data_IF_728062134556
#
_entry.id   IF_728062134556
#
_cell.length_a   1.000
_cell.length_b   1.000
_cell.length_c   1.000
_cell.angle_alpha   90.00
_cell.angle_beta   90.00
_cell.angle_gamma   90.00
#
_symmetry.space_group_name_H-M   'P 1'
#
loop_
_entity.id
_entity.type
_entity.pdbx_description
1 polymer ?
#
# COMPACT_ATOMS: atom_id res chain seq x y z
N UNK A 1 5.01 -37.26 44.21
CA UNK A 1 5.01 -38.64 43.23
C UNK A 1 4.19 -39.51 44.40
N UNK A 2 3.55 -40.04 43.61
CA UNK A 2 3.64 -41.88 43.78
C UNK A 2 4.75 -42.33 44.07
N UNK A 3 4.88 -43.60 44.82
CA UNK A 3 5.99 -44.24 45.50
C UNK A 3 6.91 -45.22 44.97
N UNK A 4 5.55 -45.97 44.17
CA UNK A 4 6.35 -46.57 42.57
C UNK A 4 5.74 -46.36 41.34
N UNK A 5 6.93 -46.51 39.80
CA UNK A 5 6.47 -46.67 38.92
C UNK A 5 4.98 -46.65 38.09
N UNK A 6 4.15 -48.08 38.96
CA UNK A 6 3.15 -48.25 38.94
C UNK A 6 1.77 -47.83 39.16
N UNK A 7 2.31 -47.09 40.63
CA UNK A 7 1.10 -46.63 41.31
C UNK A 7 0.86 -44.44 40.73
N UNK A 8 1.91 -44.34 39.61
CA UNK A 8 1.61 -42.55 38.78
C UNK A 8 0.61 -42.54 38.75
N UNK A 9 -0.40 -43.48 38.27
CA UNK A 9 -1.91 -43.23 37.87
C UNK A 9 -2.62 -43.14 39.00
N UNK A 10 -1.89 -43.12 39.99
CA UNK A 10 -2.92 -43.05 41.86
C UNK A 10 -4.80 -43.55 41.35
N UNK A 11 -4.74 -44.52 40.61
CA UNK A 11 -5.85 -45.45 40.53
C UNK A 11 -6.43 -46.38 41.75
N UNK A 12 -5.24 -46.83 42.40
CA UNK A 12 -5.43 -48.20 43.61
C UNK A 12 -5.71 -46.86 44.57
N UNK A 13 -7.05 -46.54 45.78
CA UNK A 13 -6.88 -46.12 46.83
C UNK A 13 -5.65 -46.70 47.91
N UNK A 14 -5.22 -47.46 47.72
CA UNK A 14 -3.83 -47.65 48.56
C UNK A 14 -2.45 -46.73 48.07
N UNK A 15 -2.70 -46.54 46.84
CA UNK A 15 -1.65 -45.46 46.42
C UNK A 15 -0.78 -44.69 47.23
N UNK A 16 0.41 -44.67 47.78
CA UNK A 16 1.07 -43.77 48.81
C UNK A 16 2.24 -42.57 47.88
N UNK A 17 1.67 -42.06 48.56
CA UNK A 17 2.52 -40.37 48.14
C UNK A 17 3.83 -39.97 49.13
N UNK A 18 4.71 -39.97 48.39
CA UNK A 18 6.03 -39.90 48.86
C UNK A 18 6.13 -38.30 49.49
N UNK A 19 5.58 -38.00 50.56
CA UNK A 19 5.74 -36.42 51.01
C UNK A 19 6.34 -36.23 51.95
N UNK A 20 7.13 -35.49 51.94
CA UNK A 20 8.06 -34.79 52.94
C UNK A 20 7.40 -34.19 54.57
N UNK A 21 7.69 -35.23 55.27
CA UNK A 21 7.69 -35.14 56.92
C UNK A 21 7.42 -33.66 57.24
N UNK A 22 8.14 -32.78 57.21
CA UNK A 22 7.91 -31.41 57.48
C UNK A 22 7.13 -30.14 56.73
N UNK A 23 6.63 -30.70 55.62
CA UNK A 23 6.21 -29.75 54.41
C UNK A 23 4.96 -29.65 55.00
N UNK A 24 4.23 -28.02 54.60
CA UNK A 24 3.08 -27.42 54.66
C UNK A 24 2.15 -27.92 53.75
N UNK A 25 1.74 -27.16 52.98
CA UNK A 25 0.39 -27.35 51.83
C UNK A 25 1.45 -27.85 50.80
N UNK A 26 1.37 -29.25 49.51
CA UNK A 26 1.87 -30.16 49.20
C UNK A 26 1.01 -30.69 48.04
N UNK A 27 1.79 -30.53 47.00
CA UNK A 27 0.86 -30.88 45.59
C UNK A 27 1.25 -32.01 45.10
N UNK A 28 -0.08 -32.44 44.55
CA UNK A 28 -0.36 -34.37 44.16
C UNK A 28 0.06 -33.84 42.87
N UNK A 29 1.42 -34.65 42.22
CA UNK A 29 1.47 -34.94 40.75
C UNK A 29 1.36 -36.07 39.96
N UNK A 30 0.38 -36.08 39.44
CA UNK A 30 -0.69 -37.70 38.89
C UNK A 30 -0.56 -37.58 37.13
N UNK A 31 -0.12 -38.83 36.86
CA UNK A 31 -0.37 -39.18 35.31
C UNK A 31 -1.82 -39.29 34.87
N UNK A 32 -2.54 -38.79 33.80
CA UNK A 32 -3.65 -39.57 33.05
C UNK A 32 -3.32 -40.84 32.56
N UNK A 33 -4.40 -41.45 33.36
CA UNK A 33 -4.68 -43.25 33.37
C UNK A 33 -5.80 -43.74 33.20
N UNK A 34 -6.47 -44.90 33.46
CA UNK A 34 -7.11 -45.63 33.23
C UNK A 34 -8.86 -45.64 34.48
N UNK A 35 -8.45 -44.58 35.09
CA UNK A 35 -9.28 -44.41 36.31
C UNK A 35 -9.65 -43.08 35.85
N UNK A 36 -10.75 -42.53 36.62
CA UNK A 36 -11.81 -41.58 36.08
C UNK A 36 -10.68 -40.49 37.00
N UNK A 37 -10.59 -39.07 36.69
CA UNK A 37 -10.11 -38.01 37.34
C UNK A 37 -11.02 -37.68 38.72
N UNK A 38 -11.76 -38.20 38.87
CA UNK A 38 -12.45 -37.80 39.86
C UNK A 38 -11.97 -38.72 41.36
N UNK A 39 -11.55 -39.98 41.03
CA UNK A 39 -10.67 -40.98 41.54
C UNK A 39 -9.17 -40.79 42.61
N UNK A 40 -8.78 -40.37 41.31
CA UNK A 40 -7.44 -39.22 41.75
C UNK A 40 -7.41 -38.68 42.22
N UNK A 41 -8.26 -37.65 42.20
CA UNK A 41 -7.93 -36.47 42.85
C UNK A 41 -8.73 -36.92 44.06
N UNK A 42 -9.47 -37.79 44.80
CA UNK A 42 -9.76 -38.30 45.69
C UNK A 42 -8.74 -39.00 46.48
N UNK A 43 -8.02 -39.84 46.23
CA UNK A 43 -6.95 -40.38 46.76
C UNK A 43 -5.73 -39.80 47.00
N UNK A 44 -5.55 -38.59 46.21
CA UNK A 44 -4.75 -37.74 46.44
C UNK A 44 -5.25 -36.87 47.50
N UNK A 45 -6.38 -36.35 47.67
CA UNK A 45 -7.04 -35.52 48.53
C UNK A 45 -7.52 -36.26 50.14
N UNK A 46 -7.50 -37.78 50.32
CA UNK A 46 -7.53 -38.56 51.28
C UNK A 46 -5.99 -38.29 51.86
N UNK A 47 -5.03 -37.84 51.17
CA UNK A 47 -3.60 -37.79 51.56
C UNK A 47 -3.30 -36.26 52.18
N UNK A 48 -4.28 -35.28 51.97
CA UNK A 48 -4.06 -34.33 52.78
C UNK A 48 -3.62 -33.06 51.67
N UNK A 49 -3.84 -33.73 50.49
CA UNK A 49 -3.25 -33.17 49.11
C UNK A 49 -3.74 -31.28 49.22
N UNK A 50 -3.03 -30.45 48.98
CA UNK A 50 -3.93 -29.24 48.64
C UNK A 50 -4.40 -28.92 47.39
N UNK A 51 -3.68 -29.40 46.76
CA UNK A 51 -3.92 -29.49 45.16
C UNK A 51 -3.28 -30.77 44.11
N UNK A 52 -4.17 -31.35 42.86
CA UNK A 52 -3.57 -31.81 42.66
C UNK A 52 -3.67 -31.34 41.04
N UNK A 53 -2.30 -31.67 40.49
CA UNK A 53 -1.70 -32.07 39.59
C UNK A 53 -1.90 -32.98 38.23
N UNK A 54 -2.72 -32.72 37.28
CA UNK A 54 -3.35 -34.10 36.07
C UNK A 54 -2.01 -33.79 34.81
N UNK A 55 -1.04 -34.50 34.71
CA UNK A 55 -0.89 -34.25 33.07
C UNK A 55 -1.05 -35.25 32.19
N UNK A 56 -1.08 -34.76 31.06
CA UNK A 56 -2.56 -35.44 30.32
C UNK A 56 -1.36 -36.41 29.15
N UNK A 57 -0.94 -37.64 29.50
CA UNK A 57 -0.33 -38.68 29.13
C UNK A 57 -1.87 -39.31 27.88
N UNK A 58 -0.64 -39.89 26.81
CA UNK A 58 -1.21 -39.91 25.22
C UNK A 58 -2.42 -38.90 24.53
N UNK A 59 -2.01 -38.01 25.07
CA UNK A 59 -2.66 -37.11 23.54
C UNK A 59 -1.69 -36.78 22.58
N UNK A 60 -2.35 -36.40 21.46
CA UNK A 60 -1.96 -36.70 19.64
C UNK A 60 -1.08 -35.50 20.21
N UNK A 61 -1.11 -34.25 20.80
CA UNK A 61 -0.37 -33.43 20.53
C UNK A 61 -0.18 -33.47 22.22
N UNK A 62 1.11 -32.83 22.20
CA UNK A 62 1.63 -33.10 23.58
C UNK A 62 1.65 -31.92 24.65
N UNK A 63 1.35 -30.93 23.74
CA UNK A 63 0.33 -29.69 24.62
C UNK A 63 -0.90 -29.65 25.15
N UNK A 64 -1.78 -30.58 25.04
CA UNK A 64 -2.85 -30.49 24.95
C UNK A 64 -3.66 -30.45 26.38
N UNK A 65 -4.42 -29.71 26.58
CA UNK A 65 -5.09 -30.11 27.89
C UNK A 65 -7.00 -30.30 27.55
N UNK A 66 -7.60 -31.00 28.67
CA UNK A 66 -8.72 -31.02 28.65
C UNK A 66 -9.59 -30.98 29.79
N UNK A 67 -10.58 -29.78 30.00
CA UNK A 67 -11.41 -29.41 31.29
C UNK A 67 -11.97 -31.75 31.61
N UNK A 68 -11.46 -31.19 32.83
CA UNK A 68 -11.41 -32.32 33.30
C UNK A 68 -12.82 -32.91 34.28
N UNK A 69 -13.78 -33.57 34.02
CA UNK A 69 -15.24 -33.80 34.58
C UNK A 69 -14.98 -34.46 35.82
N UNK A 70 -14.76 -34.26 37.30
CA UNK A 70 -15.04 -34.38 38.65
C UNK A 70 -16.01 -34.10 39.78
N UNK A 71 -17.35 -33.50 39.31
CA UNK A 71 -18.07 -33.52 40.33
C UNK A 71 -17.89 -34.22 41.86
N UNK A 72 -18.40 -33.69 42.78
CA UNK A 72 -18.53 -34.16 44.32
C UNK A 72 -16.70 -34.67 44.50
N UNK A 73 -15.69 -33.67 44.27
CA UNK A 73 -14.39 -33.44 44.64
C UNK A 73 -14.33 -32.65 45.89
N UNK A 74 -15.30 -32.04 46.27
CA UNK A 74 -15.23 -30.91 47.56
C UNK A 74 -14.39 -29.67 46.88
N UNK A 75 -13.51 -29.27 47.28
CA UNK A 75 -12.48 -27.79 47.55
C UNK A 75 -11.38 -27.77 47.32
N UNK A 76 -11.08 -29.22 47.13
CA UNK A 76 -9.50 -29.64 46.23
C UNK A 76 -9.23 -28.76 44.42
N UNK A 77 -8.10 -28.31 45.11
CA UNK A 77 -8.18 -27.66 43.53
C UNK A 77 -7.21 -28.47 42.48
N UNK A 78 -7.82 -28.42 41.52
CA UNK A 78 -7.28 -29.80 40.29
C UNK A 78 -7.25 -29.26 39.44
N UNK A 79 -6.11 -29.29 38.74
CA UNK A 79 -5.74 -28.38 36.99
C UNK A 79 -5.17 -29.63 36.65
N UNK A 80 -5.17 -29.55 34.85
CA UNK A 80 -4.25 -30.43 33.75
C UNK A 80 -3.09 -29.75 33.53
N UNK A 81 -2.35 -30.40 33.10
CA UNK A 81 -1.21 -29.72 32.35
C UNK A 81 -0.59 -30.47 31.32
N UNK A 82 0.00 -30.34 30.26
CA UNK A 82 0.63 -30.83 29.05
C UNK A 82 1.20 -31.87 29.35
N UNK A 83 1.37 -33.16 28.34
CA UNK A 83 2.53 -33.95 28.96
C UNK A 83 3.95 -33.51 28.91
N UNK A 84 4.44 -32.80 28.12
CA UNK A 84 5.37 -32.51 27.54
C UNK A 84 5.75 -32.17 29.52
N UNK A 85 5.18 -30.66 30.25
CA UNK A 85 5.41 -30.63 30.98
C UNK A 85 5.28 -31.48 32.01
N UNK A 86 4.29 -32.33 32.43
CA UNK A 86 4.39 -33.42 33.20
C UNK A 86 5.46 -34.57 33.28
N UNK A 87 5.86 -34.91 32.03
CA UNK A 87 7.31 -35.50 31.68
C UNK A 87 8.69 -35.15 32.56
N UNK A 88 8.64 -33.61 32.26
CA UNK A 88 9.53 -32.72 32.75
C UNK A 88 9.91 -32.92 34.36
N UNK A 89 8.60 -32.19 34.77
CA UNK A 89 8.55 -32.43 36.94
C UNK A 89 8.99 -33.63 37.03
N UNK A 90 7.79 -34.66 36.57
CA UNK A 90 8.08 -36.17 36.93
C UNK A 90 10.30 -36.54 37.34
N UNK A 91 10.72 -36.06 35.99
CA UNK A 91 12.00 -36.44 35.59
C UNK A 91 12.44 -35.77 36.99
N UNK A 92 12.56 -34.30 37.09
CA UNK A 92 12.96 -33.75 38.24
C UNK A 92 12.59 -34.31 39.74
N UNK A 93 11.15 -34.46 39.82
CA UNK A 93 11.10 -35.62 41.29
C UNK A 93 11.91 -36.65 41.55
N UNK A 94 12.31 -37.41 40.30
CA UNK A 94 13.10 -38.98 40.45
C UNK A 94 14.78 -38.41 40.98
N UNK A 95 14.81 -36.81 39.93
CA UNK A 95 16.29 -36.86 40.59
C UNK A 95 16.71 -36.06 42.28
N UNK A 96 15.23 -36.28 42.72
CA UNK A 96 15.13 -35.88 44.23
C UNK A 96 15.08 -33.84 43.91
N UNK A 97 14.94 -33.83 43.39
CA UNK A 97 14.91 -32.19 43.17
C UNK A 97 13.61 -31.94 43.62
N UNK A 98 13.47 -30.71 44.60
CA UNK A 98 12.47 -30.09 45.28
C UNK A 98 11.44 -29.02 44.30
N UNK A 99 10.20 -29.17 43.83
CA UNK A 99 9.53 -28.30 42.86
C UNK A 99 8.74 -27.80 43.71
N UNK A 100 8.58 -26.43 43.64
CA UNK A 100 7.19 -25.56 43.98
C UNK A 100 6.33 -24.87 42.73
N UNK A 101 5.58 -25.07 43.05
CA UNK A 101 4.58 -24.47 41.92
C UNK A 101 3.29 -23.76 42.94
N UNK A 102 3.22 -22.58 41.79
CA UNK A 102 2.27 -21.17 42.50
C UNK A 102 0.99 -21.60 41.26
N UNK A 103 -0.32 -21.81 41.99
CA UNK A 103 -1.76 -22.01 41.15
C UNK A 103 -2.44 -20.74 41.42
N UNK A 104 -2.33 -20.17 39.91
CA UNK A 104 -3.27 -18.50 40.30
C UNK A 104 -4.86 -19.25 39.13
N UNK A 105 -5.71 -18.54 39.15
CA UNK A 105 -6.74 -18.84 38.54
C UNK A 105 -6.67 -17.79 37.47
N UNK A 106 -6.48 -18.88 36.29
CA UNK A 106 -6.32 -18.00 34.55
C UNK A 106 -7.49 -18.00 33.80
N UNK A 107 -7.80 -16.73 32.93
CA UNK A 107 -8.71 -16.98 31.96
C UNK A 107 -8.18 -17.43 30.79
N UNK A 108 -9.50 -18.57 30.36
CA UNK A 108 -8.79 -19.24 28.81
C UNK A 108 -8.94 -18.12 27.69
N UNK A 109 -9.38 -16.71 27.93
CA UNK A 109 -9.27 -16.18 26.82
C UNK A 109 -8.48 -15.63 26.01
N UNK A 110 -8.30 -16.41 25.01
CA UNK A 110 -7.38 -15.90 24.05
C UNK A 110 -7.63 -14.77 23.35
N UNK A 111 -8.91 -13.96 23.39
CA UNK A 111 -9.44 -12.96 22.67
C UNK A 111 -8.26 -11.69 23.50
N UNK A 112 -7.44 -11.83 24.21
CA UNK A 112 -6.60 -11.05 24.79
C UNK A 112 -5.51 -10.56 24.06
N UNK A 113 -4.93 -11.54 22.68
CA UNK A 113 -4.13 -11.13 21.74
C UNK A 113 -4.81 -10.19 20.57
N UNK A 114 -6.56 -10.22 20.57
CA UNK A 114 -6.88 -9.59 19.68
C UNK A 114 -7.77 -8.33 20.37
N UNK A 115 -6.82 -6.76 20.22
CA UNK A 115 -7.59 -5.76 21.40
C UNK A 115 -8.87 -5.63 20.68
N UNK A 116 -10.27 -5.45 20.91
CA UNK A 116 -11.30 -4.48 20.28
C UNK A 116 -10.76 -3.27 19.77
N UNK A 117 -9.73 -2.67 20.36
CA UNK A 117 -9.41 -1.53 19.94
C UNK A 117 -8.53 -1.40 18.64
N UNK A 118 -7.58 -2.78 18.16
CA UNK A 118 -6.89 -2.97 17.16
C UNK A 118 -7.56 -3.00 16.00
N UNK A 119 -8.74 -3.90 16.12
CA UNK A 119 -9.57 -4.22 14.87
C UNK A 119 -10.20 -2.98 14.43
N UNK A 120 -10.60 -2.26 15.17
CA UNK A 120 -11.53 -1.27 14.65
C UNK A 120 -10.34 0.04 14.55
N UNK A 121 -9.76 -0.15 14.78
CA UNK A 121 -8.14 1.06 14.46
C UNK A 121 -7.81 0.10 12.91
N UNK A 122 -7.94 -1.17 12.58
CA UNK A 122 -7.49 -1.60 11.36
C UNK A 122 -8.38 -1.27 10.52
N UNK A 123 -9.88 -1.72 10.88
CA UNK A 123 -10.77 -1.26 10.03
C UNK A 123 -11.35 -0.03 9.28
N UNK A 124 -11.07 0.98 10.39
CA UNK A 124 -11.16 2.47 10.24
C UNK A 124 -10.04 2.82 9.01
N UNK A 125 -8.58 2.63 8.74
CA UNK A 125 -7.67 2.62 8.49
C UNK A 125 -8.05 2.19 6.88
N UNK A 126 -8.78 1.27 7.02
CA UNK A 126 -8.79 0.27 5.74
C UNK A 126 -10.52 1.20 4.84
N UNK A 127 -10.78 1.41 5.95
CA UNK A 127 -12.18 2.29 5.04
C UNK A 127 -11.78 4.04 4.76
N UNK A 128 -10.84 4.43 5.37
CA UNK A 128 -9.82 6.06 4.93
C UNK A 128 -9.46 5.70 3.94
N UNK A 129 -8.64 4.82 3.46
CA UNK A 129 -7.92 4.70 2.42
C UNK A 129 -8.83 3.88 0.89
N UNK A 130 -9.84 3.55 1.21
CA UNK A 130 -10.81 3.41 0.36
C UNK A 130 -11.24 4.43 -0.51
N UNK A 131 -12.13 5.45 0.97
CA UNK A 131 -12.54 6.91 0.34
C UNK A 131 -11.75 7.87 -0.57
N UNK A 132 -10.22 7.70 -0.16
CA UNK A 132 -9.88 8.34 -0.38
C UNK A 132 -8.98 8.03 -1.99
N UNK A 133 -8.77 6.74 -2.52
CA UNK A 133 -8.96 6.13 -3.53
C UNK A 133 -10.22 6.30 -5.05
N UNK A 134 -11.26 6.26 -4.31
CA UNK A 134 -12.66 6.29 -4.76
C UNK A 134 -12.24 7.97 -4.95
N UNK A 135 -12.49 8.94 -4.35
CA UNK A 135 -12.34 10.46 -4.46
C UNK A 135 -11.03 10.83 -5.56
N UNK A 136 -10.36 10.15 -5.43
CA UNK A 136 -8.79 10.00 -6.56
C UNK A 136 -9.53 9.73 -8.14
N UNK A 137 -10.01 8.66 -8.33
CA UNK A 137 -10.66 8.03 -8.87
C UNK A 137 -11.74 8.63 -9.75
N UNK A 138 -12.94 9.50 -9.00
CA UNK A 138 -13.72 10.37 -9.12
C UNK A 138 -13.38 11.34 -9.95
N UNK A 139 -12.14 12.08 -9.07
CA UNK A 139 -11.73 13.54 -9.95
C UNK A 139 -10.70 13.27 -10.83
N UNK A 140 -10.22 12.12 -11.20
CA UNK A 140 -9.28 12.03 -12.26
C UNK A 140 -10.25 11.56 -13.49
N UNK A 141 -11.68 10.92 -13.45
CA UNK A 141 -12.58 10.58 -14.38
C UNK A 141 -13.20 11.80 -14.79
N UNK A 142 -13.44 12.98 -13.82
CA UNK A 142 -13.87 14.22 -13.96
C UNK A 142 -13.46 14.82 -14.96
N UNK A 143 -11.78 15.28 -13.90
CA UNK A 143 -10.91 15.62 -14.86
C UNK A 143 -10.89 15.40 -16.54
N UNK A 144 -10.82 13.99 -16.82
CA UNK A 144 -10.54 13.60 -18.05
C UNK A 144 -11.91 13.61 -19.13
N UNK A 145 -12.97 14.01 -17.90
CA UNK A 145 -14.17 14.02 -18.78
C UNK A 145 -14.40 15.83 -19.53
N UNK A 146 -13.87 16.60 -18.39
CA UNK A 146 -13.68 17.93 -18.42
C UNK A 146 -12.65 17.95 -19.61
N UNK A 147 -11.73 17.55 -19.64
CA UNK A 147 -10.54 17.92 -20.65
C UNK A 147 -11.21 17.57 -22.18
N UNK A 148 -11.75 16.21 -22.32
CA UNK A 148 -11.89 15.44 -23.10
C UNK A 148 -13.47 16.43 -23.57
N UNK A 149 -14.22 17.36 -23.26
CA UNK A 149 -15.44 18.13 -23.62
C UNK A 149 -14.65 19.46 -24.14
N UNK A 150 -13.68 20.02 -23.19
CA UNK A 150 -12.88 21.24 -23.66
C UNK A 150 -11.95 21.18 -24.87
N UNK A 151 -11.37 19.93 -25.20
CA UNK A 151 -10.65 19.84 -26.27
C UNK A 151 -11.81 19.86 -27.68
N UNK A 152 -12.89 19.06 -27.75
CA UNK A 152 -14.27 18.93 -28.22
C UNK A 152 -14.50 19.98 -28.26
N UNK A 153 -15.05 21.33 -27.79
CA UNK A 153 -15.55 22.55 -27.76
C UNK A 153 -14.53 23.14 -28.38
N UNK A 154 -13.16 23.38 -28.17
CA UNK A 154 -11.85 24.14 -29.04
C UNK A 154 -11.80 23.85 -30.28
N UNK A 155 -11.67 22.50 -30.64
CA UNK A 155 -12.07 21.64 -31.83
C UNK A 155 -12.68 22.11 -32.45
N UNK A 156 -14.33 22.23 -32.21
CA UNK A 156 -15.12 23.19 -33.27
C UNK A 156 -15.46 24.54 -33.12
N UNK A 157 -14.95 25.18 -32.04
CA UNK A 157 -14.57 26.54 -32.61
C UNK A 157 -13.60 26.91 -33.26
N UNK A 158 -12.43 26.46 -33.24
CA UNK A 158 -11.59 26.47 -34.51
C UNK A 158 -12.08 26.13 -36.08
N UNK A 159 -12.79 24.79 -35.76
CA UNK A 159 -13.45 24.23 -37.54
C UNK A 159 -14.36 25.42 -37.74
N UNK A 160 -15.22 26.45 -36.98
CA UNK A 160 -16.12 27.20 -37.41
C UNK A 160 -15.20 28.65 -38.13
N UNK A 161 -14.47 28.85 -37.13
CA UNK A 161 -13.33 30.16 -37.33
C UNK A 161 -12.62 29.68 -38.85
N UNK A 162 -12.24 28.52 -38.94
CA UNK A 162 -11.58 28.44 -40.30
C UNK A 162 -12.55 27.85 -41.47
N UNK A 163 -13.81 27.45 -41.35
CA UNK A 163 -14.90 27.78 -42.29
C UNK A 163 -15.42 29.00 -42.94
N UNK A 164 -15.50 29.80 -41.86
CA UNK A 164 -15.21 31.17 -41.62
C UNK A 164 -14.22 31.84 -42.62
N UNK A 165 -13.15 31.68 -42.19
CA UNK A 165 -11.97 32.10 -42.91
C UNK A 165 -11.69 31.88 -44.22
N UNK A 166 -12.32 30.22 -44.93
CA UNK A 166 -12.18 29.88 -46.27
C UNK A 166 -13.14 30.87 -46.90
N UNK A 167 -14.48 31.10 -46.43
CA UNK A 167 -15.61 31.53 -47.43
C UNK A 167 -15.23 32.84 -47.60
N UNK A 168 -14.08 33.49 -46.63
CA UNK A 168 -13.83 35.05 -47.16
C UNK A 168 -12.76 34.84 -48.25
N UNK A 169 -12.10 33.72 -48.36
CA UNK A 169 -10.97 33.85 -49.73
C UNK A 169 -11.55 34.38 -50.98
N UNK A 170 -10.62 34.95 -51.90
CA UNK A 170 -10.96 35.23 -52.89
C UNK A 170 -11.82 34.54 -53.86
N UNK A 171 -12.90 34.56 -54.67
CA UNK A 171 -13.44 33.73 -55.39
C UNK A 171 -13.50 34.41 -57.03
N UNK A 172 -13.37 33.83 -58.14
CA UNK A 172 -13.20 34.05 -59.32
C UNK A 172 -14.27 33.46 -60.14
N UNK A 173 -15.01 33.71 -61.23
CA UNK A 173 -15.02 32.98 -62.07
C UNK A 173 -14.72 32.80 -63.42
N UNK A 174 -14.01 32.08 -63.73
CA UNK A 174 -13.41 32.34 -65.14
C UNK A 174 -14.24 32.82 -66.35
N UNK A 175 -14.09 33.86 -67.07
CA UNK A 175 -14.80 34.30 -67.99
C UNK A 175 -14.26 34.28 -69.27
N UNK A 176 -14.64 34.02 -70.35
CA UNK A 176 -14.63 33.48 -71.39
C UNK A 176 -13.67 34.54 -72.22
N UNK A 177 -12.55 34.64 -72.51
CA UNK A 177 -11.35 35.67 -72.83
C UNK A 177 -10.92 36.29 -71.49
N UNK A 178 -10.32 35.81 -70.44
CA UNK A 178 -9.40 36.42 -69.45
C UNK A 178 -8.23 35.58 -70.15
N UNK A 179 -7.07 36.27 -69.74
CA UNK A 179 -5.98 36.18 -70.37
C UNK A 179 -4.88 35.45 -70.04
N UNK A 180 -5.44 33.80 -68.96
CA UNK A 180 -5.10 33.46 -68.11
C UNK A 180 -4.65 32.09 -68.65
N UNK A 181 -5.27 31.94 -69.95
CA UNK A 181 -5.93 30.43 -70.31
C UNK A 181 -4.32 29.94 -71.84
N UNK A 182 -3.00 30.46 -71.38
CA UNK A 182 -2.54 30.67 -72.53
C UNK A 182 -1.01 29.61 -72.09
N UNK A 183 -0.66 29.36 -70.42
CA UNK A 183 0.76 28.88 -70.06
C UNK A 183 0.38 28.34 -69.19
N UNK A 184 0.92 26.95 -69.18
CA UNK A 184 1.13 25.86 -68.49
C UNK A 184 0.14 25.62 -66.38
N UNK A 185 -0.27 26.51 -65.92
CA UNK A 185 -1.13 27.03 -65.22
C UNK A 185 -2.64 25.98 -64.94
N UNK A 186 -2.88 25.74 -66.43
CA UNK A 186 -4.65 25.51 -66.65
C UNK A 186 -5.13 24.45 -65.81
N UNK A 187 -4.78 24.18 -64.93
CA UNK A 187 -5.09 22.77 -64.42
C UNK A 187 -5.18 22.53 -62.92
N UNK A 188 -6.62 22.61 -62.34
CA UNK A 188 -6.83 22.33 -60.92
C UNK A 188 -5.76 21.40 -60.39
N UNK A 189 -4.75 21.39 -59.68
CA UNK A 189 -3.86 20.11 -59.33
C UNK A 189 -4.40 19.34 -58.23
N UNK A 190 -6.07 19.27 -57.87
CA UNK A 190 -6.55 18.58 -56.93
C UNK A 190 -6.97 17.33 -57.67
N UNK A 191 -8.58 17.86 -58.36
CA UNK A 191 -8.92 16.51 -59.91
C UNK A 191 -8.32 16.63 -60.58
N UNK A 192 -6.96 17.29 -61.40
CA UNK A 192 -6.24 17.23 -62.55
C UNK A 192 -6.45 17.75 -63.71
N UNK A 193 -8.42 18.42 -63.61
CA UNK A 193 -9.09 18.51 -65.01
C UNK A 193 -8.57 20.28 -65.52
N UNK A 194 -8.63 20.41 -66.30
CA UNK A 194 -8.01 22.01 -66.85
C UNK A 194 -9.56 22.69 -66.65
N UNK A 195 -9.25 24.27 -66.33
CA UNK A 195 -10.65 24.88 -66.04
C UNK A 195 -10.95 25.50 -67.03
N UNK A 196 -12.45 25.57 -67.34
CA UNK A 196 -13.65 25.85 -68.23
C UNK A 196 -14.23 27.45 -67.32
N UNK A 197 -14.44 27.08 -69.37
CA UNK A 197 -15.62 28.93 -68.83
C UNK A 197 -16.63 28.79 -67.77
N UNK A 198 -16.84 29.71 -67.44
CA UNK A 198 -17.76 29.94 -65.83
C UNK A 198 -17.09 28.64 -64.64
N UNK A 199 -15.76 28.01 -64.80
CA UNK A 199 -15.73 27.70 -63.89
C UNK A 199 -15.65 28.70 -62.72
N UNK A 200 -15.99 28.25 -61.02
CA UNK A 200 -15.77 28.63 -59.61
C UNK A 200 -14.38 28.42 -59.26
N UNK A 201 -13.51 28.86 -59.50
CA UNK A 201 -11.83 28.90 -58.93
C UNK A 201 -12.05 30.17 -57.34
N UNK A 202 -11.03 29.48 -56.97
CA UNK A 202 -10.46 29.99 -55.33
C UNK A 202 -9.04 30.34 -55.52
N UNK A 203 -8.80 31.07 -55.13
CA UNK A 203 -7.53 31.79 -55.22
C UNK A 203 -6.88 32.23 -53.61
N UNK A 204 -5.75 31.43 -53.36
CA UNK A 204 -5.44 31.09 -51.59
C UNK A 204 -4.50 32.07 -51.46
N UNK A 205 -4.37 32.53 -50.10
CA UNK A 205 -3.26 34.15 -50.01
C UNK A 205 -1.55 33.83 -50.50
N UNK A 206 -1.37 32.16 -51.16
CA UNK A 206 0.17 31.93 -51.73
C UNK A 206 -0.25 32.37 -53.23
N UNK A 207 -1.57 32.55 -53.75
CA UNK A 207 -1.61 32.72 -55.14
C UNK A 207 -2.23 31.54 -55.85
N UNK A 208 -2.07 30.27 -55.52
CA UNK A 208 -2.26 29.08 -56.35
C UNK A 208 -4.27 29.19 -56.39
N UNK A 209 -4.51 28.64 -57.62
CA UNK A 209 -5.42 28.71 -57.76
C UNK A 209 -6.38 27.22 -58.22
N UNK A 210 -7.56 26.99 -57.19
CA UNK A 210 -7.89 25.85 -57.25
C UNK A 210 -9.80 25.77 -57.84
N UNK A 211 -10.30 24.95 -58.48
CA UNK A 211 -11.98 25.07 -58.16
C UNK A 211 -12.11 25.12 -56.56
N UNK A 212 -13.24 25.89 -56.10
CA UNK A 212 -13.81 26.06 -55.17
C UNK A 212 -14.30 24.88 -54.49
N UNK A 213 -15.32 23.86 -55.07
CA UNK A 213 -15.64 22.45 -55.37
C UNK A 213 -14.46 21.32 -54.49
N UNK A 214 -13.53 21.33 -55.63
CA UNK A 214 -12.28 20.54 -54.94
C UNK A 214 -11.34 20.79 -53.61
N UNK A 215 -10.88 22.79 -53.38
CA UNK A 215 -10.18 23.13 -52.47
C UNK A 215 -11.14 22.98 -51.12
N UNK A 216 -12.15 23.67 -51.42
CA UNK A 216 -12.97 23.69 -50.19
C UNK A 216 -13.06 22.44 -49.01
N UNK A 217 -12.64 21.11 -49.17
CA UNK A 217 -12.80 20.13 -48.17
C UNK A 217 -11.15 20.12 -47.82
N UNK A 218 -10.31 19.93 -48.72
CA UNK A 218 -9.26 19.97 -48.33
C UNK A 218 -8.53 20.94 -47.45
N UNK A 219 -9.27 22.66 -47.83
CA UNK A 219 -8.60 23.24 -46.92
C UNK A 219 -9.43 23.31 -45.40
N UNK A 220 -10.47 22.52 -45.34
CA UNK A 220 -11.43 21.96 -43.95
C UNK A 220 -10.31 21.56 -42.88
N UNK A 221 -9.71 20.51 -43.71
CA UNK A 221 -9.31 19.06 -43.12
C UNK A 221 -7.74 19.88 -42.74
N UNK A 222 -6.84 20.28 -44.15
CA UNK A 222 -6.08 20.06 -43.62
C UNK A 222 -5.28 21.49 -43.38
N UNK A 223 -6.02 22.66 -43.61
CA UNK A 223 -5.45 24.41 -43.64
C UNK A 223 -4.21 24.78 -44.33
N UNK A 224 -3.93 24.38 -45.58
CA UNK A 224 -2.56 24.03 -45.95
C UNK A 224 -3.04 24.15 -47.58
N UNK A 225 -2.13 24.92 -48.12
CA UNK A 225 -2.01 24.65 -49.79
C UNK A 225 -1.81 23.39 -50.38
N UNK A 226 -2.49 22.52 -51.71
CA UNK A 226 -2.05 21.60 -51.73
C UNK A 226 -0.31 21.25 -52.63
N UNK A 227 -0.10 22.80 -52.90
CA UNK A 227 0.78 22.62 -53.94
C UNK A 227 2.09 23.09 -53.46
N UNK A 228 1.79 24.50 -52.06
CA UNK A 228 3.30 24.75 -51.39
C UNK A 228 3.18 24.81 -50.35
N UNK A 229 2.03 23.85 -49.32
CA UNK A 229 1.58 23.63 -47.85
C UNK A 229 1.88 24.48 -47.34
N UNK A 230 2.16 25.89 -48.01
CA UNK A 230 1.54 27.26 -46.84
C UNK A 230 0.06 27.00 -45.63
N UNK A 231 -0.03 27.29 -44.87
CA UNK A 231 -0.97 27.16 -43.75
C UNK A 231 -2.03 28.70 -44.00
N UNK A 232 -3.24 28.09 -44.39
CA UNK A 232 -3.60 29.35 -45.10
C UNK A 232 -4.30 30.61 -43.73
N UNK A 233 -5.00 29.75 -42.69
CA UNK A 233 -4.71 30.67 -41.31
C UNK A 233 -3.92 31.26 -41.07
N UNK A 234 -2.22 30.89 -40.83
CA UNK A 234 -1.65 31.76 -40.79
C UNK A 234 -1.48 33.41 -41.36
N UNK A 235 -1.42 32.99 -42.91
CA UNK A 235 -1.18 33.92 -43.60
C UNK A 235 -2.81 35.11 -43.97
N UNK A 236 -4.01 34.64 -42.79
CA UNK A 236 -5.00 35.00 -43.27
C UNK A 236 -5.04 36.09 -41.74
N UNK A 237 -3.85 35.90 -40.80
CA UNK A 237 -3.45 36.56 -39.58
C UNK A 237 -4.42 35.88 -38.33
N UNK A 238 -5.04 34.79 -38.63
CA UNK A 238 -5.50 33.90 -37.36
C UNK A 238 -4.72 32.86 -36.94
N UNK A 239 -4.14 33.22 -35.38
CA UNK A 239 -3.20 33.10 -34.59
C UNK A 239 -3.92 31.47 -33.88
N UNK A 240 -3.32 30.38 -35.22
CA UNK A 240 -3.49 29.18 -34.20
C UNK A 240 -2.89 28.93 -33.04
N UNK A 241 -3.31 28.57 -31.94
CA UNK A 241 -2.40 28.40 -30.45
C UNK A 241 -1.60 27.39 -31.11
N UNK A 242 0.07 27.64 -30.98
CA UNK A 242 0.61 26.18 -31.30
C UNK A 242 0.50 25.18 -30.45
N UNK A 243 -0.67 25.03 -29.86
CA UNK A 243 -0.66 23.90 -28.63
C UNK A 243 -1.18 22.50 -28.96
N UNK A 244 -1.30 22.23 -30.51
CA UNK A 244 -2.06 21.40 -31.20
C UNK A 244 -0.99 20.64 -32.01
N UNK A 245 0.22 20.87 -32.01
CA UNK A 245 0.94 20.00 -32.95
C UNK A 245 1.66 19.14 -32.35
N UNK A 246 1.52 19.20 -30.71
CA UNK A 246 1.95 17.91 -30.11
C UNK A 246 1.59 16.92 -29.64
N UNK A 247 0.30 16.70 -30.48
CA UNK A 247 -0.41 15.94 -30.23
C UNK A 247 -0.44 14.44 -31.39
N UNK A 248 0.75 14.65 -32.47
CA UNK A 248 0.74 13.34 -33.40
C UNK A 248 1.23 12.11 -32.80
N UNK A 249 1.16 11.13 -32.97
CA UNK A 249 2.63 9.98 -32.07
C UNK A 249 3.25 10.33 -32.99
N UNK A 250 4.52 10.58 -31.79
CA UNK A 250 5.83 10.57 -31.83
C UNK A 250 6.49 8.91 -32.17
N UNK A 251 5.94 8.42 -33.00
CA UNK A 251 6.67 6.68 -33.30
C UNK A 251 7.14 6.40 -34.42
N UNK A 252 8.16 7.63 -34.64
CA UNK A 252 9.21 7.79 -35.64
C UNK A 252 10.68 8.01 -35.22
N UNK A 253 11.14 9.18 -34.24
CA UNK A 253 12.15 9.65 -34.20
C UNK A 253 13.24 8.96 -32.85
N UNK A 254 12.81 7.85 -32.85
CA UNK A 254 14.37 6.81 -31.71
C UNK A 254 15.05 6.17 -32.55
N UNK A 255 15.50 6.21 -33.71
CA UNK A 255 16.49 5.64 -34.10
C UNK A 255 17.42 6.77 -35.39
N UNK A 256 18.36 7.18 -34.32
CA UNK A 256 19.75 7.68 -34.98
C UNK A 256 20.94 8.35 -33.81
N UNK A 257 21.56 7.59 -33.44
CA UNK A 257 22.37 8.00 -32.23
C UNK A 257 23.23 9.12 -33.28
N UNK A 258 23.01 10.66 -32.80
CA UNK A 258 24.21 11.48 -33.42
C UNK A 258 24.12 12.71 -32.62
N UNK A 259 25.08 13.20 -32.36
CA UNK A 259 25.54 14.48 -31.49
C UNK A 259 25.61 16.35 -32.26
N UNK A 260 25.28 17.11 -31.60
CA UNK A 260 26.01 18.39 -32.14
C UNK A 260 24.83 19.27 -31.67
N UNK A 261 24.80 20.04 -30.95
CA UNK A 261 24.38 21.12 -29.92
C UNK A 261 24.89 22.93 -29.80
N UNK A 262 23.94 23.35 -29.98
CA UNK A 262 24.07 25.23 -30.15
C UNK A 262 22.81 25.52 -29.35
N UNK A 263 22.60 26.28 -28.59
CA UNK A 263 22.93 27.41 -27.97
C UNK A 263 22.22 28.60 -28.57
N UNK A 264 21.98 29.37 -27.64
CA UNK A 264 21.99 30.57 -26.46
C UNK A 264 21.02 31.02 -25.75
N UNK A 265 21.23 30.79 -24.39
CA UNK A 265 21.38 31.87 -23.63
C UNK A 265 20.29 33.04 -23.59
N UNK A 266 19.85 33.10 -22.37
CA UNK A 266 20.39 34.06 -21.07
C UNK A 266 19.17 34.76 -20.24
N UNK A 267 19.50 34.18 -19.01
CA UNK A 267 19.70 35.21 -17.70
C UNK A 267 19.44 34.80 -16.43
N UNK A 268 20.51 34.10 -15.50
CA UNK A 268 21.15 34.92 -14.48
C UNK A 268 20.67 35.22 -13.44
N UNK A 269 21.03 34.31 -12.30
CA UNK A 269 22.73 34.34 -11.59
C UNK A 269 22.43 35.48 -10.61
N UNK A 270 21.94 34.65 -9.11
CA UNK A 270 22.73 35.95 -7.99
C UNK A 270 23.39 34.81 -7.19
N UNK A 271 24.57 35.23 -7.27
CA UNK A 271 26.07 34.24 -6.32
C UNK A 271 25.89 35.18 -5.17
N UNK A 272 26.28 34.63 -4.02
CA UNK A 272 27.71 34.31 -3.54
C UNK A 272 27.34 33.70 -1.94
N UNK A 273 28.15 32.94 -1.77
CA UNK A 273 29.28 32.32 0.04
C UNK A 273 29.15 30.73 -0.32
N UNK A 274 30.17 30.37 -0.75
CA UNK A 274 31.38 30.27 0.30
C UNK A 274 31.37 28.83 1.40
N UNK A 275 32.36 28.01 1.24
CA UNK A 275 34.01 27.61 1.20
C UNK A 275 33.47 26.20 1.85
N UNK A 276 34.19 25.26 0.64
CA UNK A 276 35.09 24.87 0.66
C UNK A 276 35.73 23.96 2.03
N UNK A 277 36.06 22.71 2.04
CA UNK A 277 36.78 21.47 1.35
C UNK A 277 36.57 20.54 1.68
N UNK A 278 36.23 19.25 0.62
CA UNK A 278 37.59 18.61 0.08
C UNK A 278 37.98 17.31 0.74
N UNK A 279 38.27 16.08 0.03
CA UNK A 279 38.45 15.51 -1.18
C UNK A 279 38.58 13.81 -1.50
N UNK A 280 37.85 13.72 -2.93
CA UNK A 280 38.61 12.19 -3.44
C UNK A 280 38.67 11.30 -2.78
N UNK A 281 38.93 10.24 -3.00
CA UNK A 281 38.37 8.97 -4.39
C UNK A 281 37.94 7.67 -3.57
N UNK A 282 37.48 6.94 -5.05
CA UNK A 282 37.07 5.64 -5.41
C UNK A 282 37.73 4.35 -4.63
N UNK A 283 37.17 3.35 -5.27
CA UNK A 283 37.60 1.94 -4.73
C UNK A 283 36.72 1.12 -4.42
N UNK A 284 36.29 0.22 -5.28
CA UNK A 284 35.46 -1.04 -4.46
C UNK A 284 36.14 -2.10 -4.44
N UNK A 285 34.69 -3.54 -4.49
CA UNK A 285 35.22 -4.41 -4.65
C UNK A 285 35.19 -5.42 -2.97
N UNK A 286 33.92 -6.15 -3.14
CA UNK A 286 33.67 -7.50 -2.95
C UNK A 286 33.92 -8.63 -1.41
N UNK A 287 33.20 -8.79 -0.78
CA UNK A 287 33.38 -10.21 -0.64
C UNK A 287 34.32 -10.69 0.70
N UNK A 288 33.64 -11.27 1.58
CA UNK A 288 34.25 -12.54 2.40
C UNK A 288 33.27 -12.40 3.37
N UNK A 289 32.42 -13.16 3.89
CA UNK A 289 31.87 -14.15 4.83
C UNK A 289 32.50 -14.52 6.27
N UNK A 290 31.76 -14.07 7.92
CA UNK A 290 31.38 -15.13 8.92
C UNK A 290 32.74 -15.26 9.83
N UNK A 291 32.26 -15.37 10.97
CA UNK A 291 30.99 -15.41 12.14
C UNK A 291 31.83 -15.13 13.19
N UNK A 292 30.67 -14.97 14.19
CA UNK A 292 30.88 -14.51 15.71
C UNK A 292 29.97 -15.00 16.85
N UNK A 293 29.90 -16.05 17.36
CA UNK A 293 28.85 -16.16 18.74
C UNK A 293 29.62 -16.32 19.97
N UNK A 294 28.63 -15.21 21.12
CA UNK A 294 28.71 -15.42 22.29
C UNK A 294 29.43 -14.00 22.97
N UNK A 295 28.63 -13.14 23.75
CA UNK A 295 28.08 -13.24 25.12
C UNK A 295 29.36 -12.65 26.26
N UNK A 296 28.94 -12.14 27.10
CA UNK A 296 28.18 -11.67 27.73
C UNK A 296 28.08 -9.83 28.00
N UNK A 297 27.45 -8.79 28.92
CA UNK A 297 27.51 -7.85 29.54
C UNK A 297 26.55 -6.74 29.78
N UNK A 298 25.64 -6.85 30.22
CA UNK A 298 24.63 -5.75 30.48
C UNK A 298 24.89 -5.16 31.89
N UNK A 299 24.34 -3.86 32.44
CA UNK A 299 23.16 -3.16 33.05
C UNK A 299 22.83 -2.04 31.52
N UNK A 300 21.69 -1.59 31.30
CA UNK A 300 21.10 -0.23 30.98
C UNK A 300 20.58 0.05 32.03
N UNK A 301 20.61 1.24 32.67
CA UNK A 301 20.00 1.87 33.63
C UNK A 301 18.85 2.89 32.86
N UNK A 302 17.75 2.18 33.28
CA UNK A 302 16.81 3.36 32.24
C UNK A 302 15.89 4.73 32.93
N UNK A 303 16.02 5.63 31.93
CA UNK A 303 15.65 6.63 32.91
C UNK A 303 14.20 7.47 32.05
N UNK A 304 13.73 6.86 32.20
CA UNK A 304 12.45 7.92 31.86
C UNK A 304 12.07 9.17 32.18
N UNK A 305 11.47 10.06 30.98
CA UNK A 305 11.41 11.61 31.28
C UNK A 305 10.29 11.98 31.75
N UNK A 306 10.37 13.55 31.47
CA UNK A 306 9.31 14.62 31.91
C UNK A 306 8.38 14.79 32.76
N UNK A 307 8.21 14.92 33.95
CA UNK A 307 7.60 16.32 35.09
C UNK A 307 6.67 16.98 34.23
N UNK A 308 5.32 16.97 34.85
CA UNK A 308 4.77 18.36 34.98
C UNK A 308 4.10 18.37 36.74
N UNK A 309 4.61 19.22 37.66
CA UNK A 309 3.98 20.27 38.64
C UNK A 309 2.24 20.45 38.65
N UNK A 310 1.12 20.62 39.45
CA UNK A 310 2.01 21.28 41.21
C UNK A 310 0.88 20.52 42.42
N UNK A 311 1.35 20.70 43.73
CA UNK A 311 0.83 20.38 44.53
C UNK A 311 -0.39 20.67 45.28
N UNK A 312 -1.31 20.20 46.00
CA UNK A 312 -2.50 20.42 46.25
C UNK A 312 -2.27 21.64 47.94
N UNK A 313 -3.63 21.85 47.95
CA UNK A 313 -3.89 21.92 49.49
C UNK A 313 -3.75 23.65 49.81
N UNK A 314 -5.04 24.15 50.01
CA UNK A 314 -5.76 25.09 50.71
C UNK A 314 -7.54 24.72 50.91
N UNK A 315 -8.07 24.99 52.39
CA UNK A 315 -9.61 24.50 52.09
C UNK A 315 -10.29 25.41 52.20
N UNK A 316 -11.57 25.38 51.97
CA UNK A 316 -12.53 25.98 51.83
C UNK A 316 -13.52 26.18 53.25
N UNK A 317 -14.76 27.15 53.36
CA UNK A 317 -14.56 28.07 54.31
C UNK A 317 -15.67 27.60 55.56
N UNK A 318 -15.61 28.23 56.71
CA UNK A 318 -16.67 28.13 58.01
C UNK A 318 -17.19 29.66 57.24
N UNK A 319 -18.82 29.46 57.77
CA UNK A 319 -19.54 31.05 57.67
C UNK A 319 -20.39 30.66 58.97
N UNK A 320 -20.31 32.35 58.87
CA UNK A 320 -21.61 32.64 60.04
C UNK A 320 -20.94 33.55 61.22
N UNK A 321 -21.32 34.84 61.82
CA UNK A 321 -21.81 35.74 62.65
C UNK A 321 -21.00 35.84 63.77
#
# INVERSE_FOLDING_TARGET
LPASPHDRQACDPSTRFSVPAQAGPWVALVARGNCTYKDKIRHAAAYNASAVVIFNVGSTHSNDTITMPHQGTGEVVAIMIPEAKGRELTSLLEHNVTVTMIITIGTRNLQKYVSRTSVVFVSISFIVLMIISLAWLVFYYIQRFRYANARDRNQRRLGDAAKKAISKLQVRTIRKGDQETETDFDNCAVCIEGYKANDVVRILPCRHLFHKSCVDPWLLDHRTCPMCKMNILKALGIALNTDCLDDLPLDYDLALGGAGGVGVLALEAVVSGASSDGTLSEGGSSLALDPGVRRVGLPQDYQDPDTLRDSPVMAAPDAHT
#
